data_IF_218548908445
#
_entry.id   IF_218548908445
#
_cell.length_a   1.000
_cell.length_b   1.000
_cell.length_c   1.000
_cell.angle_alpha   90.00
_cell.angle_beta   90.00
_cell.angle_gamma   90.00
#
_symmetry.space_group_name_H-M   'P 1'
#
loop_
_entity.id
_entity.type
_entity.pdbx_description
1 polymer ?
#
# COMPACT_ATOMS: atom_id res chain seq x y z
N UNK A 1 4.89 7.16 12.50
CA UNK A 1 6.14 6.52 11.63
C UNK A 1 5.87 5.25 11.64
N UNK A 2 5.36 4.25 12.06
CA UNK A 2 5.22 3.32 13.02
C UNK A 2 5.44 2.06 12.04
N UNK A 3 5.03 2.00 11.09
CA UNK A 3 4.52 0.63 9.95
C UNK A 3 5.85 0.39 9.48
N UNK A 4 6.56 1.07 9.47
CA UNK A 4 8.53 0.98 8.48
C UNK A 4 9.37 0.31 9.74
N UNK A 5 8.69 0.25 10.96
CA UNK A 5 9.75 -0.04 11.65
C UNK A 5 9.87 -1.34 12.60
N UNK A 6 9.06 -2.05 12.40
CA UNK A 6 8.50 -3.25 13.58
C UNK A 6 8.11 -4.53 12.35
N UNK A 7 9.27 -5.17 11.36
CA UNK A 7 8.74 -6.48 11.69
C UNK A 7 10.29 -6.76 10.43
N UNK A 8 11.23 -7.03 11.23
CA UNK A 8 12.29 -7.84 10.26
C UNK A 8 11.74 -9.17 10.39
N UNK A 9 10.58 -9.44 10.38
CA UNK A 9 10.09 -11.09 10.35
C UNK A 9 9.70 -11.20 9.07
N UNK A 10 8.75 -9.74 9.00
CA UNK A 10 7.83 -9.86 7.30
C UNK A 10 8.52 -9.72 6.21
N UNK A 11 9.51 -8.37 6.34
CA UNK A 11 11.17 -8.00 5.54
C UNK A 11 11.57 -9.36 4.97
N UNK A 12 12.06 -10.52 6.00
CA UNK A 12 12.93 -11.49 6.10
C UNK A 12 12.33 -12.73 5.21
N UNK A 13 10.70 -12.99 5.57
CA UNK A 13 10.14 -14.12 4.76
C UNK A 13 9.64 -13.77 3.36
N UNK A 14 9.01 -12.00 2.95
CA UNK A 14 8.26 -12.13 1.90
C UNK A 14 9.28 -10.89 0.40
N UNK A 15 10.93 -11.20 0.86
CA UNK A 15 12.21 -10.98 -0.20
C UNK A 15 11.85 -11.92 -1.44
N UNK A 16 12.09 -13.22 -1.48
CA UNK A 16 11.94 -14.04 -2.19
C UNK A 16 11.31 -14.53 -3.58
N UNK A 17 10.43 -13.79 -3.24
CA UNK A 17 9.28 -14.22 -4.29
C UNK A 17 8.74 -13.31 -5.33
N UNK A 18 9.06 -11.77 -5.35
CA UNK A 18 8.82 -11.22 -6.31
C UNK A 18 10.14 -10.93 -7.29
N UNK A 19 10.32 -11.94 -7.99
CA UNK A 19 10.67 -11.82 -9.62
C UNK A 19 9.91 -11.91 -10.35
N UNK A 20 8.82 -10.65 -10.58
CA UNK A 20 7.71 -9.85 -11.34
C UNK A 20 7.76 -10.30 -12.88
N UNK A 21 6.56 -11.15 -13.04
CA UNK A 21 6.31 -11.42 -14.61
C UNK A 21 6.33 -10.07 -15.58
N UNK A 22 7.01 -10.28 -16.92
CA UNK A 22 7.57 -9.09 -17.54
C UNK A 22 5.89 -8.33 -17.97
N UNK A 23 4.92 -9.44 -18.06
CA UNK A 23 3.43 -8.78 -18.49
C UNK A 23 2.68 -7.68 -17.80
N UNK A 24 2.83 -7.57 -16.37
CA UNK A 24 2.02 -6.52 -15.27
C UNK A 24 3.12 -5.38 -15.32
N UNK A 25 3.87 -5.79 -15.62
CA UNK A 25 5.20 -4.19 -16.11
C UNK A 25 4.46 -3.60 -17.20
N UNK A 26 4.17 -4.17 -18.21
CA UNK A 26 4.05 -3.88 -19.59
C UNK A 26 2.39 -2.90 -19.54
N UNK A 27 1.63 -3.19 -18.75
CA UNK A 27 0.33 -2.35 -18.60
C UNK A 27 0.17 -1.12 -17.72
N UNK A 28 1.14 -1.11 -16.98
CA UNK A 28 1.20 -0.08 -15.76
C UNK A 28 2.47 0.76 -16.45
N UNK A 29 3.42 0.36 -17.33
CA UNK A 29 4.66 1.22 -18.18
C UNK A 29 4.02 1.66 -18.54
N UNK A 30 2.86 1.22 -19.62
CA UNK A 30 2.07 1.87 -21.19
C UNK A 30 1.42 2.88 -20.21
N UNK A 31 0.84 3.31 -18.89
CA UNK A 31 0.14 4.41 -18.85
C UNK A 31 1.07 5.58 -17.81
N UNK A 32 2.34 5.01 -17.35
CA UNK A 32 3.52 6.17 -17.02
C UNK A 32 4.47 6.34 -18.28
N UNK A 33 4.39 5.77 -19.17
CA UNK A 33 4.91 6.23 -20.78
C UNK A 33 3.79 6.80 -21.33
N UNK A 34 2.38 7.17 -21.13
CA UNK A 34 1.52 8.00 -22.22
C UNK A 34 2.32 9.57 -22.27
N UNK A 35 1.96 10.01 -23.31
CA UNK A 35 2.50 11.51 -23.66
C UNK A 35 1.65 12.55 -23.23
N UNK A 36 0.08 11.68 -22.36
CA UNK A 36 -0.92 12.97 -22.41
C UNK A 36 -0.17 13.22 -20.25
N UNK A 37 0.29 11.52 -19.80
CA UNK A 37 0.51 11.71 -17.84
C UNK A 37 1.54 12.57 -18.36
N UNK A 38 2.73 12.32 -19.01
CA UNK A 38 3.93 13.32 -18.59
C UNK A 38 3.30 14.41 -19.30
N UNK A 39 2.65 14.82 -19.94
CA UNK A 39 2.14 16.59 -20.05
C UNK A 39 1.28 16.80 -18.93
N UNK A 40 0.81 16.04 -18.72
CA UNK A 40 -0.43 16.62 -17.29
C UNK A 40 0.81 16.74 -15.61
N UNK A 41 1.68 16.13 -16.04
CA UNK A 41 2.38 15.76 -14.76
C UNK A 41 3.55 17.48 -15.24
N UNK A 42 4.26 17.35 -16.27
CA UNK A 42 4.69 18.40 -16.61
C UNK A 42 4.13 19.80 -16.50
N UNK A 43 2.36 20.29 -17.08
CA UNK A 43 2.06 21.32 -16.88
C UNK A 43 1.39 21.28 -14.98
N UNK A 44 1.47 20.25 -14.84
CA UNK A 44 0.82 20.48 -13.30
C UNK A 44 2.23 21.04 -12.27
N UNK A 45 3.29 20.59 -12.64
CA UNK A 45 4.81 21.36 -12.44
C UNK A 45 4.99 22.50 -13.01
N UNK A 46 4.61 23.14 -14.27
CA UNK A 46 5.06 24.33 -14.66
C UNK A 46 3.61 25.16 -13.97
N UNK A 47 2.73 24.54 -13.28
CA UNK A 47 1.32 25.81 -12.70
C UNK A 47 2.17 25.30 -10.89
N UNK A 48 2.41 24.88 -10.80
CA UNK A 48 2.99 24.55 -9.15
C UNK A 48 4.59 25.75 -9.34
N UNK A 49 5.54 25.75 -10.68
CA UNK A 49 6.21 26.77 -10.53
C UNK A 49 5.90 27.98 -10.97
N UNK A 50 4.93 28.28 -11.32
CA UNK A 50 4.39 29.60 -11.82
C UNK A 50 3.65 30.23 -10.45
N UNK A 51 3.12 29.36 -9.67
CA UNK A 51 2.29 29.51 -7.97
C UNK A 51 3.45 30.39 -7.67
N UNK A 52 4.54 29.19 -7.48
CA UNK A 52 5.61 29.93 -6.44
C UNK A 52 6.67 30.80 -6.99
N UNK A 53 6.38 31.19 -8.63
CA UNK A 53 7.31 32.24 -9.45
C UNK A 53 6.43 33.59 -8.81
N UNK A 54 5.05 33.47 -9.15
CA UNK A 54 4.09 34.44 -8.46
C UNK A 54 4.50 34.87 -6.68
N UNK A 55 4.30 34.22 -6.17
CA UNK A 55 4.46 34.33 -4.53
C UNK A 55 5.73 34.72 -3.90
N UNK A 56 6.92 34.93 -5.10
CA UNK A 56 8.15 35.49 -4.54
C UNK A 56 8.45 36.76 -4.92
N UNK A 57 7.65 37.62 -4.40
CA UNK A 57 7.84 38.83 -4.25
C UNK A 57 7.51 39.60 -3.11
N UNK A 58 7.20 38.73 -1.71
CA UNK A 58 7.61 39.08 -0.48
C UNK A 58 7.17 38.09 0.50
N UNK A 59 9.04 38.30 1.47
CA UNK A 59 9.45 37.54 2.03
C UNK A 59 10.32 36.43 2.59
N UNK A 60 11.21 36.94 2.23
CA UNK A 60 12.87 35.65 2.87
C UNK A 60 12.97 33.89 2.24
N UNK A 61 13.85 34.14 1.06
CA UNK A 61 14.45 33.37 0.83
C UNK A 61 15.10 31.89 1.45
N UNK A 62 15.08 31.56 2.55
CA UNK A 62 15.65 30.33 3.62
C UNK A 62 14.48 29.58 4.04
N UNK A 63 13.21 29.83 3.74
CA UNK A 63 12.25 29.15 4.43
C UNK A 63 11.78 27.93 3.74
N UNK A 64 11.75 28.17 1.97
CA UNK A 64 10.84 27.42 0.76
C UNK A 64 11.40 26.28 0.94
N UNK A 65 13.17 26.08 0.80
CA UNK A 65 13.80 24.99 0.19
C UNK A 65 13.57 24.04 0.76
N UNK A 66 13.50 24.01 1.88
CA UNK A 66 13.64 23.13 3.26
C UNK A 66 12.31 22.71 3.35
N UNK A 67 10.86 23.28 2.53
CA UNK A 67 10.08 22.85 2.66
C UNK A 67 9.83 21.48 1.30
N UNK A 68 10.73 21.85 0.51
CA UNK A 68 11.03 21.01 -0.76
C UNK A 68 11.32 19.64 -0.48
N UNK A 69 12.64 19.55 0.25
CA UNK A 69 13.31 18.70 0.66
C UNK A 69 12.17 17.78 1.59
N UNK A 70 11.47 18.01 2.32
CA UNK A 70 10.86 17.28 3.40
C UNK A 70 9.12 16.93 2.31
N UNK A 71 9.06 17.50 1.60
CA UNK A 71 8.35 16.87 0.96
C UNK A 71 8.88 16.08 -0.13
N UNK A 72 9.91 16.13 -0.72
CA UNK A 72 10.13 14.90 -1.51
C UNK A 72 10.62 14.13 -0.22
N UNK A 73 11.32 14.19 0.66
CA UNK A 73 11.59 12.70 1.60
C UNK A 73 10.40 12.29 2.28
N UNK A 74 9.53 12.74 2.54
CA UNK A 74 7.89 12.24 3.26
C UNK A 74 7.01 11.71 1.75
N UNK A 75 7.06 11.91 0.26
CA UNK A 75 6.99 11.44 -0.66
C UNK A 75 7.63 10.35 -1.63
N UNK A 76 8.86 9.87 -1.14
CA UNK A 76 9.74 8.93 -0.97
C UNK A 76 9.20 8.12 0.09
N UNK A 77 8.88 8.09 1.33
CA UNK A 77 8.52 7.22 2.02
C UNK A 77 7.14 6.84 1.68
N UNK A 78 5.92 7.64 1.33
CA UNK A 78 4.65 7.04 1.04
C UNK A 78 4.73 6.57 -0.21
N UNK A 79 5.97 6.36 -1.20
CA UNK A 79 6.14 5.47 -1.91
C UNK A 79 6.50 4.48 -2.02
N UNK A 80 7.53 4.01 -0.47
CA UNK A 80 8.29 2.98 -0.38
C UNK A 80 6.99 2.08 0.31
N UNK A 81 6.02 3.15 1.30
CA UNK A 81 5.14 1.95 1.84
C UNK A 81 3.74 1.53 1.00
N UNK A 82 4.09 2.19 -0.21
CA UNK A 82 2.72 1.75 -1.15
C UNK A 82 3.31 0.66 -1.94
N UNK A 83 4.16 0.98 -2.39
CA UNK A 83 5.56 -0.34 -3.24
C UNK A 83 5.10 -1.42 -2.13
N UNK A 84 5.89 -1.41 -1.05
CA UNK A 84 5.73 -2.74 0.22
C UNK A 84 4.40 -3.18 0.36
N UNK A 85 3.13 -2.42 0.67
CA UNK A 85 2.22 -2.86 0.89
C UNK A 85 1.59 -4.03 -0.84
N UNK A 86 1.75 -3.20 -1.41
CA UNK A 86 1.89 -3.55 -2.99
C UNK A 86 2.41 -5.11 -3.14
N UNK A 87 3.79 -5.05 -2.66
CA UNK A 87 4.63 -6.40 -2.75
C UNK A 87 3.68 -7.31 -1.56
N UNK A 88 3.71 -7.01 -0.46
CA UNK A 88 2.77 -8.26 0.71
C UNK A 88 1.56 -8.58 0.46
N UNK A 89 0.66 -7.44 -0.15
CA UNK A 89 -0.47 -7.89 -1.03
C UNK A 89 -0.39 -9.52 -1.84
N UNK A 90 0.99 -8.91 -3.08
CA UNK A 90 1.29 -10.10 -3.86
C UNK A 90 1.33 -10.97 -3.67
N UNK A 91 2.12 -11.31 -2.23
CA UNK A 91 2.50 -12.67 -1.99
C UNK A 91 1.56 -13.22 -0.81
N UNK A 92 0.92 -12.52 -0.63
CA UNK A 92 0.01 -13.00 -0.12
C UNK A 92 -1.17 -13.74 -1.26
N UNK A 93 -1.72 -12.89 -2.07
CA UNK A 93 -2.54 -13.35 -3.18
C UNK A 93 -1.28 -14.93 -3.99
N UNK A 94 -0.31 -15.24 -3.95
CA UNK A 94 0.36 -16.37 -4.53
C UNK A 94 0.48 -17.60 -3.46
N UNK A 95 0.59 -16.96 -2.35
CA UNK A 95 0.59 -17.55 -1.40
C UNK A 95 -0.59 -18.92 -1.01
N UNK A 96 -1.94 -18.00 -0.83
CA UNK A 96 -3.20 -18.60 -0.90
C UNK A 96 -4.18 -18.40 -2.38
N UNK A 97 -3.02 -18.45 -2.71
CA UNK A 97 -3.96 -18.83 -4.28
C UNK A 97 -5.02 -18.12 -5.09
N UNK A 98 -5.30 -16.44 -4.36
CA UNK A 98 -6.56 -15.66 -4.67
C UNK A 98 -6.20 -14.95 -5.82
N UNK A 99 -6.95 -14.56 -6.50
CA UNK A 99 -6.94 -13.74 -7.73
C UNK A 99 -8.53 -12.60 -7.22
N UNK A 100 -8.18 -11.58 -7.75
CA UNK A 100 -8.63 -10.40 -7.91
C UNK A 100 -9.15 -10.20 -9.18
N UNK A 101 -10.40 -9.84 -9.61
CA UNK A 101 -11.16 -10.13 -11.19
C UNK A 101 -11.13 -8.47 -11.94
N UNK A 102 -11.05 -7.08 -10.80
CA UNK A 102 -10.86 -5.92 -11.47
C UNK A 102 -9.96 -5.30 -10.57
N UNK A 103 -9.12 -4.24 -10.93
CA UNK A 103 -8.00 -2.91 -10.29
C UNK A 103 -8.89 -2.67 -9.36
N UNK A 104 -10.55 -2.57 -9.42
CA UNK A 104 -11.12 -1.53 -8.29
C UNK A 104 -11.13 -2.88 -7.43
N UNK A 105 -11.07 -3.83 -7.34
CA UNK A 105 -11.51 -5.22 -6.38
C UNK A 105 -9.77 -5.12 -5.69
N UNK A 106 -9.06 -5.52 -6.45
CA UNK A 106 -7.07 -5.44 -6.07
C UNK A 106 -7.33 -4.29 -5.24
N UNK A 107 -7.83 -2.55 -5.74
CA UNK A 107 -7.50 -1.19 -4.66
C UNK A 107 -8.03 -1.40 -3.34
N UNK A 108 -9.48 -2.23 -3.25
CA UNK A 108 -10.29 -2.26 -2.13
C UNK A 108 -9.53 -3.04 -1.39
N UNK A 109 -9.25 -4.63 -1.88
CA UNK A 109 -8.57 -5.63 -1.15
C UNK A 109 -6.95 -4.84 -0.63
N UNK A 110 -6.22 -3.63 -1.12
CA UNK A 110 -4.91 -3.05 -0.60
C UNK A 110 -5.43 -2.50 0.85
N UNK A 111 -6.99 -1.44 0.45
CA UNK A 111 -7.00 -0.75 1.39
C UNK A 111 -7.22 -1.69 3.36
N UNK A 112 -8.35 -2.51 2.69
CA UNK A 112 -8.50 -3.53 3.69
C UNK A 112 -6.96 -4.14 4.65
N UNK A 113 -6.17 -4.49 3.66
CA UNK A 113 -4.77 -5.32 3.91
C UNK A 113 -4.48 -4.43 5.31
N UNK A 114 -4.23 -3.08 4.05
CA UNK A 114 -3.28 -2.07 4.89
C UNK A 114 -3.65 -1.35 6.60
N UNK A 115 -5.32 -1.64 6.38
CA UNK A 115 -5.80 -1.57 7.91
C UNK A 115 -5.81 -2.51 8.76
N UNK A 116 -5.56 -3.98 8.38
CA UNK A 116 -5.45 -5.37 9.15
C UNK A 116 -4.21 -5.59 9.61
N UNK A 117 -2.56 -4.97 8.61
CA UNK A 117 -1.59 -4.78 9.21
C UNK A 117 -1.55 -3.58 10.26
N UNK A 118 -2.35 -2.32 10.22
CA UNK A 118 -1.87 -1.87 11.56
C UNK A 118 -2.84 -2.59 12.56
N UNK A 119 -3.39 -3.03 12.39
CA UNK A 119 -4.21 -4.02 13.60
C UNK A 119 -2.97 -4.47 14.65
N UNK A 120 -2.79 -5.59 13.38
CA UNK A 120 -1.74 -6.35 13.57
C UNK A 120 -0.25 -5.72 14.51
N UNK A 121 0.24 -4.99 13.81
CA UNK A 121 1.24 -4.04 13.90
C UNK A 121 0.77 -3.65 15.78
N UNK A 122 -0.24 -2.82 15.51
CA UNK A 122 -0.84 -2.22 17.11
C UNK A 122 -1.17 -3.50 18.14
N UNK A 123 -1.21 -4.65 17.83
CA UNK A 123 -1.59 -5.95 18.94
C UNK A 123 0.08 -6.06 19.09
N UNK A 124 1.00 -6.07 18.03
CA UNK A 124 2.48 -6.95 18.46
C UNK A 124 3.28 -5.72 18.89
N UNK A 125 2.87 -4.65 19.33
CA UNK A 125 3.18 -3.63 20.10
C UNK A 125 3.12 -3.96 21.41
N UNK A 126 1.49 -3.89 21.94
CA UNK A 126 0.84 -4.38 23.26
C UNK A 126 1.15 -5.91 23.50
N UNK A 127 1.71 -6.72 23.00
CA UNK A 127 2.08 -7.94 23.08
C UNK A 127 3.77 -7.81 23.32
N UNK A 128 4.29 -7.35 23.48
CA UNK A 128 6.00 -6.70 23.24
C UNK A 128 5.73 -5.93 24.58
N UNK A 129 4.67 -5.52 24.68
CA UNK A 129 4.60 -4.76 26.52
C UNK A 129 3.98 -5.34 27.55
N UNK A 130 3.68 -6.87 27.03
CA UNK A 130 2.83 -7.92 27.67
C UNK A 130 1.56 -7.43 28.13
N UNK A 131 0.76 -7.11 27.62
CA UNK A 131 -0.16 -6.63 28.33
C UNK A 131 -1.43 -7.80 27.13
N UNK A 132 -0.79 -8.01 25.99
CA UNK A 132 -1.81 -9.43 25.45
C UNK A 132 -0.82 -10.90 25.46
N UNK A 133 -1.52 -11.79 25.47
CA UNK A 133 -0.04 -13.41 25.60
C UNK A 133 -0.23 -13.52 24.19
N UNK A 134 -0.51 -13.46 23.08
CA UNK A 134 -0.15 -13.95 21.61
C UNK A 134 -0.03 -12.68 20.90
N UNK A 135 1.06 -12.67 19.72
CA UNK A 135 1.03 -12.46 18.94
C UNK A 135 0.50 -12.54 17.67
N UNK A 136 -0.10 -11.63 16.68
CA UNK A 136 -0.50 -11.68 15.38
C UNK A 136 -0.30 -11.28 14.21
N UNK A 137 -0.38 -12.50 13.47
CA UNK A 137 0.89 -12.32 11.76
C UNK A 137 -0.02 -11.99 10.89
N UNK A 138 0.30 -11.90 9.42
CA UNK A 138 -0.73 -11.85 8.22
C UNK A 138 -0.46 -13.60 8.27
N UNK A 139 -2.10 -14.08 8.03
CA UNK A 139 -2.54 -14.87 7.16
C UNK A 139 -3.46 -14.79 6.10
N UNK A 140 -4.24 -15.66 5.34
CA UNK A 140 -5.55 -16.13 4.64
C UNK A 140 -6.45 -14.94 4.57
N UNK A 141 -6.75 -14.21 5.76
CA UNK A 141 -8.04 -13.43 6.04
C UNK A 141 -7.28 -12.15 6.62
N UNK A 142 -5.98 -11.98 6.26
CA UNK A 142 -5.75 -10.61 6.29
C UNK A 142 -5.95 -9.54 5.39
N UNK A 143 -6.56 -9.77 4.14
CA UNK A 143 -7.58 -8.84 2.98
C UNK A 143 -8.53 -8.95 3.03
N UNK A 144 -9.24 -9.79 3.78
CA UNK A 144 -11.10 -9.48 4.57
C UNK A 144 -11.56 -8.14 5.49
N UNK A 145 -12.46 -7.46 5.57
CA UNK A 145 -12.90 -7.06 6.48
C UNK A 145 -13.89 -7.85 7.56
N UNK A 146 -13.80 -7.39 8.90
CA UNK A 146 -14.16 -7.96 9.81
C UNK A 146 -15.49 -8.51 9.56
N UNK A 147 -16.53 -7.84 8.93
CA UNK A 147 -17.92 -8.10 8.17
C UNK A 147 -17.81 -8.92 7.14
N UNK A 148 -16.36 -8.95 6.26
CA UNK A 148 -16.87 -10.01 5.72
C UNK A 148 -16.30 -11.54 5.87
N UNK A 149 -15.41 -11.26 7.14
CA UNK A 149 -14.99 -12.54 8.29
C UNK A 149 -16.43 -13.10 9.01
N UNK A 150 -16.98 -11.88 9.60
CA UNK A 150 -17.84 -12.90 9.96
C UNK A 150 -19.31 -13.55 9.14
N UNK A 151 -19.20 -13.02 8.07
CA UNK A 151 -19.87 -13.63 7.00
C UNK A 151 -19.57 -14.89 6.99
N UNK A 152 -18.34 -15.02 6.34
CA UNK A 152 -17.71 -16.44 6.41
C UNK A 152 -17.77 -17.56 7.61
N UNK A 153 -17.76 -16.85 8.96
CA UNK A 153 -17.75 -18.09 9.39
C UNK A 153 -19.20 -18.26 10.01
N UNK A 154 -20.29 -17.69 9.53
CA UNK A 154 -21.86 -17.82 10.05
C UNK A 154 -22.16 -18.81 8.93
N UNK A 155 -21.75 -18.63 7.47
CA UNK A 155 -21.94 -19.55 6.43
C UNK A 155 -21.33 -20.92 6.48
N UNK A 156 -20.66 -20.91 7.30
CA UNK A 156 -20.08 -22.48 7.64
C UNK A 156 -19.64 -23.16 6.69
N UNK A 157 -17.93 -22.41 6.61
CA UNK A 157 -17.14 -23.33 5.43
C UNK A 157 -17.12 -24.00 4.26
N UNK A 158 -18.12 -23.59 3.34
CA UNK A 158 -18.81 -24.07 2.01
C UNK A 158 -17.70 -23.63 0.75
N UNK A 159 -16.86 -22.65 0.69
CA UNK A 159 -16.31 -21.62 0.26
C UNK A 159 -14.48 -22.21 0.16
N UNK A 160 -14.49 -23.58 -0.12
CA UNK A 160 -13.00 -23.57 -1.16
C UNK A 160 -12.75 -23.08 -2.45
N UNK A 161 -12.97 -21.84 -2.05
CA UNK A 161 -11.70 -21.63 -3.79
C UNK A 161 -12.87 -20.22 -5.05
N UNK A 162 -14.21 -20.30 -4.03
CA UNK A 162 -14.35 -18.83 -4.72
C UNK A 162 -14.45 -17.68 -4.58
N UNK A 163 -14.22 -16.65 -3.94
CA UNK A 163 -14.75 -15.65 -3.51
C UNK A 163 -14.42 -14.79 -4.97
N UNK A 164 -15.57 -14.85 -5.37
CA UNK A 164 -15.76 -14.26 -6.84
C UNK A 164 -17.07 -13.44 -7.07
N UNK A 165 -17.03 -12.24 -7.39
CA UNK A 165 -18.07 -11.44 -7.41
C UNK A 165 -19.19 -11.18 -7.15
N UNK A 166 -19.69 -10.44 -6.14
CA UNK A 166 -20.65 -10.06 -5.97
C UNK A 166 -20.82 -9.03 -4.78
N UNK A 167 -20.53 -7.19 -5.69
CA UNK A 167 -20.57 -6.31 -5.61
C UNK A 167 -20.08 -5.17 -6.06
#
# INVERSE_FOLDING_TARGET
SDLINQSAVVKRRYFVTCRTTHESKNKMCAFFHSTHFKRAVLLLLLMIVAAYSKFCVKDDCSSQRWQLYKVRSELKRFFSVFLLICCLLRSLQIEYKKQYNSNLEDAHRRIIFCKNLRMIDAHNERYKRGEVTFEMGVNQFADMSHEEFLRWLHTGSRDNGSILSSL
#
